data_IF_838923730724
#
_entry.id   IF_838923730724
#
_cell.length_a   1.000
_cell.length_b   1.000
_cell.length_c   1.000
_cell.angle_alpha   90.00
_cell.angle_beta   90.00
_cell.angle_gamma   90.00
#
_symmetry.space_group_name_H-M   'P 1'
#
loop_
_entity.id
_entity.type
_entity.pdbx_description
1 polymer ?
#
# COMPACT_ATOMS: atom_id res chain seq x y z
N UNK A 1 17.61 -23.09 -31.52
CA UNK A 1 16.30 -22.44 -32.22
C UNK A 1 15.07 -21.80 -31.76
N UNK A 2 14.85 -21.61 -30.44
CA UNK A 2 13.67 -21.28 -29.42
C UNK A 2 13.72 -20.04 -29.40
N UNK A 3 13.90 -19.11 -29.63
CA UNK A 3 13.98 -17.65 -29.43
C UNK A 3 13.22 -16.70 -30.56
N UNK A 4 11.98 -16.97 -31.12
CA UNK A 4 11.47 -16.09 -31.77
C UNK A 4 9.87 -16.59 -31.57
N UNK A 5 9.08 -16.38 -30.27
CA UNK A 5 8.14 -16.67 -30.24
C UNK A 5 7.11 -16.34 -29.12
N UNK A 6 7.86 -15.23 -28.59
CA UNK A 6 7.18 -14.80 -27.13
C UNK A 6 7.57 -12.70 -27.06
N UNK A 7 7.31 -12.29 -28.47
CA UNK A 7 7.38 -11.11 -28.78
C UNK A 7 5.87 -10.78 -29.50
N UNK A 8 5.05 -11.30 -29.92
CA UNK A 8 3.72 -10.84 -30.62
C UNK A 8 2.75 -11.03 -29.49
N UNK A 9 2.39 -10.06 -28.57
CA UNK A 9 0.92 -9.71 -28.09
C UNK A 9 1.39 -8.71 -26.86
N UNK A 10 1.75 -7.73 -27.00
CA UNK A 10 1.74 -6.46 -26.20
C UNK A 10 0.60 -5.24 -27.27
N UNK A 11 -0.41 -5.79 -27.59
CA UNK A 11 -0.96 -4.72 -27.53
C UNK A 11 -1.07 -3.98 -26.50
N UNK A 12 -1.30 -2.33 -26.14
CA UNK A 12 -2.16 -1.93 -25.28
C UNK A 12 -2.49 -1.46 -25.97
N UNK A 13 -4.09 -2.23 -24.42
CA UNK A 13 -5.24 -2.09 -24.86
C UNK A 13 -5.10 -0.41 -24.35
N UNK A 14 -5.56 0.38 -25.02
CA UNK A 14 -5.81 1.70 -24.83
C UNK A 14 -7.18 1.73 -24.31
N UNK A 15 -6.94 1.29 -22.70
CA UNK A 15 -8.06 1.91 -21.93
C UNK A 15 -8.42 3.09 -21.77
N UNK A 16 -9.94 3.16 -22.61
CA UNK A 16 -10.52 5.00 -22.50
C UNK A 16 -10.67 4.84 -20.81
N UNK A 17 -10.18 5.72 -20.02
CA UNK A 17 -9.79 6.21 -18.69
C UNK A 17 -11.12 7.17 -18.29
N UNK A 18 -11.75 6.62 -18.53
CA UNK A 18 -13.11 7.05 -17.95
C UNK A 18 -13.07 7.52 -16.28
N UNK A 19 -13.63 8.43 -16.30
CA UNK A 19 -14.06 9.79 -15.32
C UNK A 19 -15.04 7.89 -14.40
N UNK A 20 -14.72 8.52 -12.84
CA UNK A 20 -15.83 8.06 -12.02
C UNK A 20 -17.52 7.77 -12.47
N UNK A 21 -18.11 6.54 -12.25
CA UNK A 21 -19.70 6.63 -12.81
C UNK A 21 -20.40 7.71 -11.85
N UNK A 22 -19.84 8.23 -10.97
CA UNK A 22 -20.62 9.47 -10.00
C UNK A 22 -20.13 10.63 -10.90
N UNK A 23 -18.53 11.20 -10.98
CA UNK A 23 -18.48 12.44 -11.82
C UNK A 23 -18.97 12.40 -13.14
N UNK A 24 -19.59 11.36 -13.90
CA UNK A 24 -19.97 11.45 -15.11
C UNK A 24 -21.65 11.72 -15.03
N UNK A 25 -21.82 11.32 -13.83
CA UNK A 25 -23.58 11.60 -13.60
C UNK A 25 -23.97 13.07 -13.39
N UNK A 26 -25.30 12.58 -14.77
CA UNK A 26 -25.84 14.32 -14.85
C UNK A 26 -26.40 14.96 -13.29
N UNK A 27 -26.96 13.92 -12.43
CA UNK A 27 -27.62 15.24 -11.27
C UNK A 27 -26.06 15.42 -10.50
N UNK A 28 -25.08 14.49 -10.55
CA UNK A 28 -23.60 15.46 -9.92
C UNK A 28 -23.45 16.51 -10.29
N UNK A 29 -23.11 16.63 -11.71
CA UNK A 29 -23.17 17.54 -11.88
C UNK A 29 -23.75 19.07 -11.65
N UNK A 30 -24.96 18.71 -12.04
CA UNK A 30 -26.00 19.79 -11.80
C UNK A 30 -26.05 20.54 -10.07
N UNK A 31 -25.89 19.15 -9.62
CA UNK A 31 -25.91 19.74 -7.79
C UNK A 31 -24.78 20.27 -7.33
N UNK A 32 -23.57 19.69 -7.96
CA UNK A 32 -22.19 20.27 -8.15
C UNK A 32 -21.86 21.72 -8.38
N UNK A 33 -22.37 22.41 -9.86
CA UNK A 33 -22.50 23.05 -10.84
C UNK A 33 -23.30 23.81 -9.38
N UNK A 34 -24.51 23.74 -8.93
CA UNK A 34 -25.17 24.57 -8.34
C UNK A 34 -24.90 24.92 -7.12
N UNK A 35 -24.39 24.14 -6.19
CA UNK A 35 -23.59 24.15 -4.77
C UNK A 35 -22.33 25.07 -5.13
N UNK A 36 -21.35 25.46 -5.77
CA UNK A 36 -20.18 26.06 -6.39
C UNK A 36 -20.83 27.43 -6.13
N UNK A 37 -22.31 27.80 -7.23
CA UNK A 37 -22.15 28.88 -7.77
C UNK A 37 -22.90 29.65 -6.47
N UNK A 38 -23.50 28.92 -5.61
CA UNK A 38 -24.55 29.51 -4.48
C UNK A 38 -23.53 29.43 -3.08
N UNK A 39 -22.72 28.79 -3.04
CA UNK A 39 -22.17 28.73 -1.34
C UNK A 39 -20.88 29.60 -1.85
N UNK A 40 -20.17 28.70 -2.90
CA UNK A 40 -18.83 29.40 -2.89
C UNK A 40 -18.26 31.11 -3.46
N UNK A 41 -19.26 31.16 -4.15
CA UNK A 41 -18.92 32.88 -4.41
C UNK A 41 -19.62 33.76 -3.64
N UNK A 42 -18.20 34.31 -3.01
CA UNK A 42 -19.47 35.73 -1.89
C UNK A 42 -20.09 37.10 -2.96
N UNK A 43 -20.57 38.13 -1.95
CA UNK A 43 -20.74 38.86 -2.53
C UNK A 43 -19.29 39.84 -3.62
N UNK A 44 -18.46 40.11 -3.54
CA UNK A 44 -17.45 40.28 -4.10
C UNK A 44 -17.10 39.51 -4.68
N UNK A 45 -16.72 38.43 -5.28
CA UNK A 45 -16.58 37.48 -6.14
C UNK A 45 -15.10 36.59 -5.47
N UNK A 46 -14.95 37.44 -3.82
CA UNK A 46 -13.72 36.08 -2.98
C UNK A 46 -14.29 34.43 -2.56
N UNK A 47 -14.04 33.95 -2.85
CA UNK A 47 -13.87 32.52 -1.97
C UNK A 47 -14.31 32.42 -0.54
N UNK A 48 -15.65 31.81 -0.61
CA UNK A 48 -15.70 31.39 0.99
C UNK A 48 -14.92 30.49 1.62
N UNK A 49 -13.60 30.24 1.79
CA UNK A 49 -13.37 29.27 2.26
C UNK A 49 -13.56 29.63 3.89
N UNK A 50 -13.37 30.80 4.22
CA UNK A 50 -13.30 31.18 5.90
C UNK A 50 -14.54 30.64 6.64
N UNK A 51 -15.52 30.32 5.83
CA UNK A 51 -16.97 30.06 6.47
C UNK A 51 -17.05 28.14 6.76
N UNK A 52 -16.03 27.27 6.28
CA UNK A 52 -15.83 26.12 6.82
C UNK A 52 -15.35 25.38 7.87
N UNK A 53 -15.69 24.71 9.03
CA UNK A 53 -16.02 24.86 10.45
C UNK A 53 -13.74 23.84 10.20
N UNK A 54 -13.19 24.88 11.74
CA UNK A 54 -11.95 24.60 11.60
C UNK A 54 -11.19 23.22 11.20
N UNK A 55 -11.42 21.92 11.37
CA UNK A 55 -11.01 20.82 11.04
C UNK A 55 -11.08 20.99 9.36
N UNK A 56 -11.63 21.23 8.71
CA UNK A 56 -11.53 21.49 7.57
C UNK A 56 -11.00 22.19 6.82
N UNK A 57 -10.75 23.42 7.56
CA UNK A 57 -9.64 24.38 7.18
C UNK A 57 -8.08 23.81 7.35
N UNK A 58 -7.87 23.16 8.62
CA UNK A 58 -6.59 22.86 9.14
C UNK A 58 -5.84 21.54 7.96
N UNK A 59 -7.41 20.30 7.56
CA UNK A 59 -7.11 19.94 6.40
C UNK A 59 -6.70 20.46 5.35
N UNK A 60 -6.78 21.43 4.43
CA UNK A 60 -6.97 22.31 3.31
C UNK A 60 -8.34 21.91 2.77
N UNK A 61 -9.01 21.47 2.84
CA UNK A 61 -10.64 21.41 2.44
C UNK A 61 -10.81 22.83 1.43
N UNK A 62 -11.64 22.84 0.07
CA UNK A 62 -12.21 23.84 -0.11
C UNK A 62 -13.90 23.96 -0.27
N UNK A 63 -14.20 25.24 -0.35
CA UNK A 63 -15.79 25.42 -0.97
C UNK A 63 -15.89 24.29 -1.76
N UNK A 64 -15.06 24.12 -2.70
CA UNK A 64 -15.64 23.04 -3.93
C UNK A 64 -15.56 21.42 -3.64
N UNK A 65 -14.32 22.00 -2.59
CA UNK A 65 -14.05 20.04 -2.14
C UNK A 65 -15.53 19.66 -1.40
N UNK A 66 -16.10 20.86 -0.17
CA UNK A 66 -17.36 20.68 0.60
C UNK A 66 -18.76 20.26 -0.35
N UNK A 67 -18.49 20.96 -1.23
CA UNK A 67 -19.79 21.17 -2.59
C UNK A 67 -19.69 19.50 -2.60
N UNK A 68 -18.78 19.32 -3.77
CA UNK A 68 -18.14 17.80 -4.04
C UNK A 68 -18.97 16.72 -3.19
N UNK A 69 -18.18 16.89 -1.80
CA UNK A 69 -18.74 15.75 -0.52
C UNK A 69 -20.30 16.09 -0.88
N UNK A 70 -21.12 16.88 -0.50
CA UNK A 70 -22.15 17.49 -0.22
C UNK A 70 -22.95 16.85 -1.26
N UNK A 71 -22.44 17.21 -2.34
CA UNK A 71 -23.53 16.27 -3.56
C UNK A 71 -23.41 14.51 -3.82
N UNK A 72 -22.23 14.26 -3.51
CA UNK A 72 -22.03 12.79 -2.97
C UNK A 72 -22.71 12.15 -2.28
N UNK A 73 -22.66 12.47 -1.31
CA UNK A 73 -23.75 12.10 0.04
C UNK A 73 -25.40 11.79 -0.33
N UNK A 74 -25.76 13.31 -1.14
CA UNK A 74 -27.38 13.57 -1.20
C UNK A 74 -27.58 12.50 -2.04
N UNK A 75 -26.93 12.28 -3.31
CA UNK A 75 -27.23 11.58 -4.20
C UNK A 75 -27.20 9.90 -3.72
N UNK A 76 -25.77 9.71 -2.93
CA UNK A 76 -26.37 8.00 -2.17
C UNK A 76 -27.35 7.95 -1.20
N UNK A 77 -27.93 8.89 -0.47
CA UNK A 77 -28.95 8.86 0.04
C UNK A 77 -30.00 8.79 -0.59
N UNK A 78 -30.05 9.43 -1.66
CA UNK A 78 -31.46 8.50 -2.37
C UNK A 78 -31.57 7.63 -3.07
N UNK A 79 -29.72 7.25 -3.62
CA UNK A 79 -29.71 5.87 -4.04
C UNK A 79 -30.12 4.74 -2.73
N UNK A 80 -29.68 5.14 -1.97
CA UNK A 80 -30.12 3.89 -0.65
C UNK A 80 -31.63 4.28 -0.01
N UNK A 81 -32.31 5.15 -0.21
CA UNK A 81 -33.69 5.27 -0.46
C UNK A 81 -34.04 4.25 -1.17
N UNK A 82 -34.21 4.55 -2.28
CA UNK A 82 -34.86 3.96 -3.56
C UNK A 82 -33.85 2.06 -3.56
N UNK A 83 -32.97 1.40 -3.11
CA UNK A 83 -33.00 0.46 -2.65
C UNK A 83 -33.38 0.07 -1.74
N UNK A 84 -34.17 0.58 -0.65
CA UNK A 84 -34.42 0.19 0.47
C UNK A 84 -36.45 0.16 0.36
N UNK A 85 -36.88 0.98 -0.60
CA UNK A 85 -38.80 1.19 -0.39
C UNK A 85 -38.24 0.41 -1.69
N UNK A 86 -37.80 0.13 -3.16
CA UNK A 86 -38.19 -0.44 -4.07
C UNK A 86 -38.10 -1.86 -3.42
N UNK A 87 -39.71 -2.57 -3.49
CA UNK A 87 -39.99 -4.02 -3.55
C UNK A 87 -39.91 -4.61 -5.22
N UNK A 88 -38.42 -5.06 -5.40
CA UNK A 88 -38.85 -6.07 -6.68
C UNK A 88 -39.48 -5.50 -7.76
N UNK A 89 -39.73 -4.65 -8.51
CA UNK A 89 -40.51 -4.05 -9.72
C UNK A 89 -39.86 -3.34 -11.22
N UNK A 90 -38.76 -3.29 -10.70
CA UNK A 90 -37.94 -2.25 -11.90
C UNK A 90 -36.10 -2.71 -11.87
N UNK A 91 -35.77 -3.03 -13.27
CA UNK A 91 -34.77 -3.85 -13.10
C UNK A 91 -33.35 -3.00 -13.37
N UNK A 92 -33.80 -1.77 -12.57
CA UNK A 92 -33.09 -0.64 -12.73
C UNK A 92 -32.37 -0.29 -11.41
N UNK A 93 -31.82 -1.73 -10.16
CA UNK A 93 -31.03 -1.17 -9.39
C UNK A 93 -30.55 0.08 -9.48
N UNK A 94 -30.62 1.33 -8.67
CA UNK A 94 -29.78 2.45 -8.40
C UNK A 94 -28.59 1.88 -7.54
N UNK A 95 -27.61 1.97 -8.10
CA UNK A 95 -26.67 1.68 -7.68
C UNK A 95 -25.57 2.96 -7.08
N UNK A 96 -25.07 2.60 -5.89
CA UNK A 96 -24.47 3.74 -5.19
C UNK A 96 -22.90 3.88 -6.47
N UNK A 97 -22.47 4.99 -6.32
CA UNK A 97 -21.57 5.44 -7.28
C UNK A 97 -20.29 5.60 -7.05
N UNK A 98 -19.48 5.57 -6.96
CA UNK A 98 -17.87 6.15 -6.95
C UNK A 98 -17.85 7.15 -7.31
N UNK A 99 -17.14 8.25 -7.11
CA UNK A 99 -16.74 9.93 -7.23
C UNK A 99 -15.34 9.70 -7.06
N UNK A 100 -14.85 10.44 -8.36
CA UNK A 100 -13.43 10.57 -8.13
C UNK A 100 -12.65 9.43 -7.78
N UNK A 101 -12.43 8.38 -7.80
CA UNK A 101 -12.26 6.77 -7.53
C UNK A 101 -12.55 6.45 -6.10
N UNK A 102 -13.84 7.35 -5.62
CA UNK A 102 -13.34 6.50 -4.41
C UNK A 102 -15.11 6.54 -3.80
N UNK A 103 -15.58 5.69 -3.08
CA UNK A 103 -16.46 5.44 -2.36
C UNK A 103 -16.73 7.00 -1.46
N UNK A 104 -18.25 7.24 -1.04
CA UNK A 104 -18.90 7.84 0.05
C UNK A 104 -18.68 7.88 1.24
N UNK A 105 -17.87 8.28 1.60
CA UNK A 105 -17.27 7.81 3.30
C UNK A 105 -17.99 9.59 4.04
N UNK A 106 -18.15 9.15 5.55
CA UNK A 106 -18.68 9.90 6.33
C UNK A 106 -16.79 10.54 6.52
N UNK A 107 -16.71 11.81 6.96
CA UNK A 107 -15.54 12.48 7.10
C UNK A 107 -15.80 12.56 8.64
N UNK A 108 -14.57 12.67 9.15
CA UNK A 108 -14.48 12.66 10.85
C UNK A 108 -13.11 13.92 11.12
N UNK A 109 -13.48 15.13 11.81
CA UNK A 109 -12.38 16.00 12.08
C UNK A 109 -11.37 16.27 10.78
N UNK A 110 -12.23 16.35 9.29
CA UNK A 110 -11.60 16.60 8.71
C UNK A 110 -10.47 15.63 7.65
N UNK A 111 -10.62 13.99 8.15
CA UNK A 111 -9.84 12.76 7.56
C UNK A 111 -11.47 12.53 6.61
N UNK A 112 -10.90 12.35 5.23
CA UNK A 112 -11.86 11.56 4.11
C UNK A 112 -11.93 10.50 4.34
N UNK A 113 -11.14 9.44 4.84
CA UNK A 113 -11.20 7.92 4.97
C UNK A 113 -10.53 7.61 6.75
N UNK A 114 -11.74 8.13 7.87
CA UNK A 114 -11.10 7.89 8.90
C UNK A 114 -11.41 6.32 9.33
N UNK A 115 -11.85 5.12 9.14
CA UNK A 115 -11.13 3.61 9.32
C UNK A 115 -9.66 3.60 8.43
N UNK A 116 -9.53 3.75 7.58
CA UNK A 116 -8.08 4.27 6.94
C UNK A 116 -7.15 4.73 7.34
N UNK A 117 -7.27 5.95 8.00
CA UNK A 117 -6.44 6.90 8.74
C UNK A 117 -6.23 5.76 10.32
N UNK A 118 -7.11 5.49 10.73
CA UNK A 118 -7.06 5.03 12.17
C UNK A 118 -6.15 3.34 12.09
N UNK A 119 -6.37 2.57 11.03
CA UNK A 119 -6.02 1.54 10.70
C UNK A 119 -4.19 1.43 10.08
N UNK A 120 -3.76 2.68 9.39
CA UNK A 120 -3.04 3.07 9.13
C UNK A 120 -1.56 3.39 10.11
N UNK A 121 -2.05 4.61 10.70
CA UNK A 121 -1.82 4.51 12.14
C UNK A 121 -1.53 3.37 13.11
N UNK A 122 -2.02 2.64 13.41
CA UNK A 122 -2.33 1.22 13.99
C UNK A 122 -0.91 0.40 13.28
N UNK A 123 -0.86 0.06 12.12
CA UNK A 123 0.56 -0.23 11.32
C UNK A 123 1.81 0.10 11.32
N UNK A 124 1.96 1.92 11.34
CA UNK A 124 3.04 2.80 12.08
C UNK A 124 3.06 1.90 13.40
N UNK A 125 2.51 2.34 14.08
CA UNK A 125 2.76 1.74 15.86
C UNK A 125 3.40 0.39 15.60
N UNK A 126 2.53 -0.68 15.12
CA UNK A 126 3.84 -1.82 15.40
C UNK A 126 4.48 -2.08 14.06
N UNK A 127 4.75 -1.41 12.94
CA UNK A 127 5.80 -1.02 12.50
C UNK A 127 7.12 -0.90 13.49
N UNK A 128 6.87 0.25 14.14
CA UNK A 128 7.66 1.08 15.16
C UNK A 128 8.23 0.49 15.95
N UNK A 129 7.43 -0.48 16.88
CA UNK A 129 7.29 -1.66 17.85
C UNK A 129 8.30 -2.79 17.29
N UNK A 130 8.19 -3.27 16.52
CA UNK A 130 8.87 -3.92 15.67
C UNK A 130 10.64 -3.53 15.10
N UNK A 131 10.38 -2.73 14.89
CA UNK A 131 11.76 -2.13 14.93
C UNK A 131 12.62 -1.85 16.19
N UNK A 132 11.95 -1.78 17.22
CA UNK A 132 12.32 -1.31 18.77
C UNK A 132 12.87 -2.85 18.72
N UNK A 133 11.76 -4.37 18.48
CA UNK A 133 11.91 -5.07 18.63
C UNK A 133 13.41 -5.81 17.99
N UNK A 134 13.86 -5.53 16.97
CA UNK A 134 15.18 -5.65 16.00
C UNK A 134 16.46 -4.82 16.94
N UNK A 135 15.92 -3.59 17.22
CA UNK A 135 17.27 -2.92 17.90
C UNK A 135 17.93 -3.72 19.02
N UNK A 136 16.71 -4.14 19.83
CA UNK A 136 16.83 -4.92 21.18
C UNK A 136 17.11 -6.35 21.14
N UNK A 137 16.50 -7.27 20.11
CA UNK A 137 17.18 -8.82 20.35
C UNK A 137 17.68 -9.10 19.21
N UNK A 138 18.14 -8.65 17.87
CA UNK A 138 18.61 -9.04 17.13
C UNK A 138 20.54 -8.67 17.45
N UNK A 139 21.49 -9.07 17.43
CA UNK A 139 22.43 -8.84 17.49
C UNK A 139 23.77 -7.92 16.59
N UNK A 140 23.92 -6.65 17.26
CA UNK A 140 24.85 -5.31 16.28
C UNK A 140 25.78 -5.76 15.61
N UNK A 141 26.27 -7.25 15.17
CA UNK A 141 27.00 -7.46 14.29
C UNK A 141 26.70 -9.10 13.65
N UNK A 142 25.05 -8.77 13.09
CA UNK A 142 24.47 -9.58 12.28
C UNK A 142 24.46 -9.37 11.34
N UNK A 143 24.80 -9.37 10.17
CA UNK A 143 25.12 -9.10 8.72
C UNK A 143 23.56 -8.34 8.07
N UNK A 144 22.32 -8.62 8.25
CA UNK A 144 21.45 -8.49 8.51
C UNK A 144 20.78 -7.27 8.74
N UNK A 145 21.08 -6.95 10.08
CA UNK A 145 20.81 -5.95 11.31
C UNK A 145 20.44 -4.90 10.39
N UNK A 146 21.37 -4.09 9.65
CA UNK A 146 21.12 -2.77 9.42
C UNK A 146 19.85 -2.52 7.98
N UNK A 147 19.61 -4.05 7.11
CA UNK A 147 18.59 -3.94 6.44
C UNK A 147 17.43 -3.76 7.37
N UNK A 148 17.61 -5.44 7.97
CA UNK A 148 15.57 -5.02 8.47
C UNK A 148 15.34 -3.55 9.23
N UNK A 149 16.08 -2.93 10.10
CA UNK A 149 16.36 -1.65 10.39
C UNK A 149 16.12 -0.60 9.61
N UNK A 150 16.96 -0.46 8.40
CA UNK A 150 16.62 0.09 7.25
C UNK A 150 14.77 -0.22 6.34
N UNK A 151 14.54 -1.54 6.11
CA UNK A 151 13.08 -1.69 5.51
C UNK A 151 11.95 -0.71 7.03
N UNK A 152 12.13 -1.52 7.94
CA UNK A 152 11.33 -1.14 9.36
C UNK A 152 11.09 0.64 9.21
N UNK A 153 12.53 1.44 9.20
CA UNK A 153 12.50 2.68 8.59
C UNK A 153 11.23 3.37 7.83
N UNK A 154 11.51 2.42 6.63
CA UNK A 154 10.99 2.67 5.20
C UNK A 154 8.83 2.48 5.30
N UNK A 155 9.31 1.13 5.92
CA UNK A 155 7.68 0.52 6.06
C UNK A 155 6.79 1.89 7.62
N UNK A 156 7.55 2.47 8.40
CA UNK A 156 7.30 3.86 9.10
C UNK A 156 6.63 4.71 8.16
N UNK A 157 7.44 5.07 7.29
CA UNK A 157 7.55 6.33 6.38
C UNK A 157 6.16 5.84 5.43
N UNK A 158 6.07 4.71 4.75
CA UNK A 158 5.30 4.42 4.51
C UNK A 158 3.45 4.57 5.27
N UNK A 159 3.12 3.83 6.34
CA UNK A 159 2.00 3.67 7.04
C UNK A 159 2.36 5.76 7.68
N UNK A 160 2.91 6.52 7.64
CA UNK A 160 3.01 7.85 7.56
C UNK A 160 1.70 8.03 6.41
N UNK A 161 2.84 8.22 5.14
CA UNK A 161 1.99 8.50 4.27
C UNK A 161 1.07 8.10 3.88
N UNK A 162 0.75 6.96 3.80
CA UNK A 162 -0.79 6.28 3.85
C UNK A 162 -1.66 7.18 4.86
N UNK A 163 -1.44 7.33 6.32
CA UNK A 163 -2.24 8.14 7.30
C UNK A 163 -2.71 9.37 6.98
N UNK A 164 -1.66 10.23 5.79
CA UNK A 164 -1.98 11.46 5.49
C UNK A 164 -2.48 11.31 4.19
N UNK A 165 -2.39 10.60 3.16
CA UNK A 165 -3.26 10.39 1.98
C UNK A 165 -4.34 10.18 2.51
N UNK A 166 -4.80 9.57 3.51
CA UNK A 166 -6.14 8.93 3.48
C UNK A 166 -6.95 10.02 4.31
N UNK A 167 -6.26 10.76 5.04
CA UNK A 167 -6.94 12.05 6.17
C UNK A 167 -7.26 13.48 4.45
N UNK A 168 -6.22 13.51 3.99
CA UNK A 168 -6.23 14.48 2.41
C UNK A 168 -5.58 14.01 1.05
N UNK A 169 -6.72 13.41 0.83
CA UNK A 169 -6.21 13.22 -0.96
C UNK A 169 -6.10 14.77 -1.77
N UNK A 170 -5.02 14.38 -2.39
CA UNK A 170 -3.97 15.56 -2.96
C UNK A 170 -3.12 14.42 -3.72
N UNK A 171 -2.75 15.41 -5.00
CA UNK A 171 -1.37 14.74 -5.86
C UNK A 171 -0.44 14.60 -5.20
N UNK A 172 -0.10 15.52 -4.60
CA UNK A 172 1.25 15.10 -3.80
C UNK A 172 1.03 14.07 -2.59
N UNK A 173 -0.04 14.28 -1.65
CA UNK A 173 -0.37 13.11 -0.95
C UNK A 173 -0.22 11.81 -1.41
N UNK A 174 -0.98 11.27 -2.45
CA UNK A 174 -1.23 10.20 -3.69
C UNK A 174 0.90 9.65 -3.60
N UNK A 175 1.17 11.00 -4.49
CA UNK A 175 2.11 10.29 -4.57
C UNK A 175 3.59 9.72 -3.91
N UNK A 176 3.21 10.63 -2.52
CA UNK A 176 4.20 10.10 -1.28
C UNK A 176 3.64 8.69 -0.65
N UNK A 177 2.19 8.60 -0.53
CA UNK A 177 2.23 7.26 -0.33
C UNK A 177 2.52 5.67 -0.96
N UNK A 178 2.27 5.77 -2.56
CA UNK A 178 1.99 4.84 -3.69
C UNK A 178 3.91 5.02 -3.72
N UNK A 179 4.48 5.88 -3.77
CA UNK A 179 5.79 6.11 -3.90
C UNK A 179 6.60 5.37 -2.52
N UNK A 180 6.46 5.33 -0.92
CA UNK A 180 6.46 5.13 0.04
C UNK A 180 5.91 3.85 -0.39
N UNK A 181 5.04 3.28 -0.69
CA UNK A 181 4.43 1.79 -0.18
C UNK A 181 5.13 1.18 -1.43
N UNK A 182 5.61 1.95 -2.59
CA UNK A 182 6.52 0.86 -3.59
C UNK A 182 8.09 0.78 -2.93
N UNK A 183 8.42 2.26 -2.41
CA UNK A 183 10.26 1.79 -2.05
C UNK A 183 10.29 0.73 -0.98
N UNK A 184 9.02 0.64 0.43
CA UNK A 184 9.15 -0.68 1.30
C UNK A 184 8.19 -2.32 0.59
N UNK A 185 8.03 -2.75 -0.54
CA UNK A 185 7.56 -3.69 -1.53
C UNK A 185 9.16 -4.33 -1.94
N UNK A 186 9.66 -3.10 -2.81
CA UNK A 186 10.85 -3.31 -3.70
C UNK A 186 11.91 -3.77 -2.69
N UNK A 187 12.41 -2.89 -1.37
CA UNK A 187 13.61 -3.42 -0.66
C UNK A 187 13.20 -4.32 0.17
N UNK A 188 12.08 -4.71 0.32
CA UNK A 188 11.68 -6.31 0.87
C UNK A 188 11.93 -7.43 -0.07
N UNK A 189 11.68 -7.00 -1.36
CA UNK A 189 12.18 -8.51 -2.25
C UNK A 189 13.60 -7.61 -2.45
N UNK A 190 14.34 -6.64 -2.25
CA UNK A 190 15.88 -6.10 -2.01
C UNK A 190 16.53 -7.32 -1.18
N UNK A 191 16.09 -7.18 0.54
CA UNK A 191 16.37 -8.13 1.26
C UNK A 191 16.23 -9.01 1.65
N UNK A 192 15.36 -9.29 1.03
CA UNK A 192 15.07 -11.41 0.60
C UNK A 192 16.03 -11.76 -0.20
N UNK A 193 16.52 -11.28 -1.04
CA UNK A 193 17.66 -11.90 -1.82
C UNK A 193 18.72 -12.10 -1.74
N UNK A 194 19.14 -10.44 -0.87
CA UNK A 194 20.69 -10.55 0.38
C UNK A 194 20.39 -11.46 1.50
N UNK A 195 19.68 -12.11 1.66
CA UNK A 195 19.39 -12.83 2.92
C UNK A 195 19.45 -14.13 2.03
N UNK A 196 18.40 -14.94 1.21
CA UNK A 196 18.51 -16.81 0.87
C UNK A 196 19.43 -16.66 -0.12
N UNK A 197 20.36 -16.09 -0.74
CA UNK A 197 21.52 -16.18 -1.71
C UNK A 197 22.83 -16.00 -0.39
N UNK A 198 22.78 -15.24 0.31
CA UNK A 198 23.94 -14.78 1.28
C UNK A 198 24.79 -13.49 0.40
N UNK A 199 24.11 -13.16 -0.54
CA UNK A 199 25.05 -11.83 -1.19
C UNK A 199 26.08 -10.69 -0.33
N UNK A 200 25.49 -10.69 1.13
CA UNK A 200 26.45 -10.17 1.88
C UNK A 200 27.33 -10.69 2.89
N UNK A 201 28.78 -10.55 3.07
CA UNK A 201 29.27 -10.85 4.18
C UNK A 201 28.78 -11.52 5.48
N UNK A 202 29.13 -12.13 6.28
CA UNK A 202 29.00 -12.70 7.13
C UNK A 202 30.25 -12.24 8.51
N UNK A 203 30.63 -11.68 8.08
CA UNK A 203 31.65 -10.78 8.82
C UNK A 203 31.61 -9.50 8.66
N UNK A 204 31.11 -8.40 9.74
CA UNK A 204 31.08 -7.24 9.87
C UNK A 204 31.81 -6.12 9.05
N UNK A 205 33.29 -6.38 8.81
CA UNK A 205 33.92 -5.69 8.39
C UNK A 205 34.33 -5.79 6.76
N UNK A 206 33.63 -7.21 6.23
CA UNK A 206 34.70 -7.15 4.80
C UNK A 206 33.10 -6.35 3.49
N UNK A 207 34.03 -6.11 2.66
CA UNK A 207 33.57 -5.40 1.96
C UNK A 207 32.15 -6.25 0.87
N UNK A 208 31.31 -5.63 0.70
CA UNK A 208 30.43 -6.54 0.31
C UNK A 208 30.81 -6.70 -1.82
N UNK A 209 30.80 -7.76 -1.43
CA UNK A 209 31.23 -8.06 -3.11
C UNK A 209 30.26 -7.71 -4.41
N UNK A 210 30.67 -8.10 -5.61
CA UNK A 210 30.24 -7.05 -6.89
C UNK A 210 28.68 -7.65 -6.88
N UNK A 211 28.46 -8.93 -7.20
CA UNK A 211 26.58 -9.31 -6.90
C UNK A 211 26.12 -8.83 -6.26
N UNK A 212 26.09 -8.25 -4.87
CA UNK A 212 25.67 -7.15 -4.01
C UNK A 212 25.50 -6.30 -4.20
N UNK A 213 26.69 -5.23 -4.80
CA UNK A 213 26.14 -4.03 -5.13
C UNK A 213 25.44 -3.86 -6.30
N UNK A 214 25.62 -4.66 -7.48
CA UNK A 214 25.19 -5.09 -8.93
C UNK A 214 23.41 -4.97 -8.11
N UNK A 215 23.36 -6.22 -7.39
CA UNK A 215 21.33 -6.08 -7.26
C UNK A 215 20.85 -4.57 -6.48
N UNK A 216 22.01 -3.99 -5.72
CA UNK A 216 21.63 -2.81 -5.08
C UNK A 216 21.33 -1.48 -6.09
N UNK A 217 22.36 -1.38 -7.39
CA UNK A 217 22.15 -0.67 -8.46
C UNK A 217 20.77 -1.23 -9.04
N UNK A 218 20.30 -2.28 -9.88
CA UNK A 218 19.39 -2.55 -10.30
C UNK A 218 18.22 -2.06 -9.30
N UNK A 219 17.79 -2.72 -8.10
CA UNK A 219 16.94 -2.03 -7.34
C UNK A 219 16.66 -0.69 -7.14
N UNK A 220 17.96 0.16 -7.37
CA UNK A 220 18.01 1.45 -7.02
C UNK A 220 17.61 2.60 -9.00
N UNK A 221 17.90 1.87 -9.22
CA UNK A 221 17.57 2.33 -10.94
C UNK A 221 16.18 1.80 -11.27
N UNK A 222 15.92 0.41 -11.14
CA UNK A 222 14.49 0.14 -11.17
C UNK A 222 13.19 0.91 -10.33
N UNK A 223 13.55 1.38 -8.90
CA UNK A 223 13.01 2.37 -8.23
C UNK A 223 12.68 3.52 -8.57
N UNK A 224 14.13 4.33 -9.50
CA UNK A 224 14.01 5.74 -9.92
C UNK A 224 13.36 5.44 -11.76
N UNK A 225 12.97 4.58 -12.18
CA UNK A 225 12.33 4.75 -12.82
C UNK A 225 11.18 4.48 -12.65
N UNK A 226 10.32 3.66 -11.63
CA UNK A 226 9.30 3.77 -11.82
C UNK A 226 8.68 4.89 -11.03
N UNK A 227 9.45 5.64 -10.26
CA UNK A 227 8.90 7.53 -9.66
C UNK A 227 9.28 8.08 -10.98
N UNK A 228 10.03 8.42 -11.53
CA UNK A 228 9.96 9.00 -12.65
C UNK A 228 9.02 8.99 -13.94
N UNK A 229 8.42 7.59 -14.09
CA UNK A 229 7.32 7.11 -14.61
C UNK A 229 6.26 7.99 -14.29
N UNK A 230 5.72 7.63 -12.81
CA UNK A 230 4.97 8.31 -12.71
C UNK A 230 4.88 9.53 -11.90
N UNK A 231 5.96 10.03 -11.90
CA UNK A 231 5.74 11.99 -11.79
C UNK A 231 5.42 12.36 -12.87
N UNK A 232 6.46 12.15 -14.32
CA UNK A 232 5.94 13.31 -15.43
C UNK A 232 5.22 12.62 -16.03
N UNK A 233 4.08 11.97 -15.99
CA UNK A 233 2.87 11.77 -16.63
C UNK A 233 1.69 12.85 -16.29
N UNK A 234 0.88 13.25 -16.70
CA UNK A 234 -0.31 14.26 -16.64
C UNK A 234 -1.12 13.79 -15.37
N UNK A 235 -1.31 12.83 -15.41
CA UNK A 235 -1.88 11.97 -14.31
C UNK A 235 -1.20 10.46 -14.19
N UNK A 236 -1.26 10.65 -12.70
CA UNK A 236 -0.74 9.57 -11.80
C UNK A 236 -1.51 7.66 -12.35
N UNK A 237 -0.65 7.26 -12.93
CA UNK A 237 -1.17 6.01 -13.63
C UNK A 237 -1.05 4.92 -12.31
N UNK A 238 -2.32 4.67 -11.62
CA UNK A 238 -2.75 4.23 -11.19
C UNK A 238 -2.46 2.13 -11.36
N UNK A 239 -3.08 2.00 -11.97
CA UNK A 239 -3.27 0.40 -13.24
C UNK A 239 -1.71 0.16 -13.07
N UNK A 240 -0.59 1.39 -13.80
CA UNK A 240 0.45 0.80 -13.74
C UNK A 240 1.29 0.83 -12.30
N UNK A 241 1.01 1.35 -11.72
CA UNK A 241 1.34 1.53 -10.23
C UNK A 241 1.28 0.52 -9.42
N UNK A 242 -0.42 -0.13 -9.20
CA UNK A 242 -0.63 -1.91 -8.71
C UNK A 242 0.36 -2.72 -9.56
N UNK A 243 0.33 -2.73 -10.85
CA UNK A 243 0.93 -3.74 -11.91
C UNK A 243 2.35 -3.95 -11.13
N UNK A 244 2.65 -2.98 -10.86
CA UNK A 244 4.32 -3.07 -10.57
C UNK A 244 4.81 -3.67 -9.04
N UNK A 245 3.86 -2.92 -8.13
CA UNK A 245 3.88 -3.63 -6.65
C UNK A 245 3.63 -4.49 -6.92
N UNK A 246 2.50 -5.13 -7.22
CA UNK A 246 1.70 -6.74 -7.71
C UNK A 246 2.81 -8.13 -7.84
N UNK A 247 3.60 -7.79 -9.03
CA UNK A 247 4.88 -8.14 -9.75
C UNK A 247 6.16 -8.14 -8.95
N UNK A 248 6.30 -7.04 -8.12
CA UNK A 248 7.45 -7.21 -6.87
C UNK A 248 7.32 -8.18 -5.66
N UNK A 249 5.49 -8.19 -5.41
CA UNK A 249 5.12 -8.62 -4.20
C UNK A 249 4.94 -10.03 -4.44
N UNK A 250 4.99 -10.47 -5.71
CA UNK A 250 4.67 -11.97 -5.78
C UNK A 250 6.07 -12.50 -6.19
N UNK A 251 7.22 -11.77 -6.18
CA UNK A 251 8.47 -12.69 -7.06
C UNK A 251 9.24 -12.89 -5.12
N UNK A 252 8.69 -11.69 -4.09
CA UNK A 252 8.99 -11.67 -2.57
C UNK A 252 8.13 -12.67 -2.19
N UNK A 253 7.09 -13.15 -2.45
CA UNK A 253 6.58 -14.43 -1.28
C UNK A 253 6.86 -15.52 -1.91
N UNK A 254 7.11 -15.52 -3.77
CA UNK A 254 7.60 -17.50 -3.88
C UNK A 254 8.92 -17.63 -3.30
N UNK A 255 9.72 -16.40 -3.14
CA UNK A 255 10.93 -16.63 -2.48
C UNK A 255 10.97 -17.22 -1.30
N UNK A 256 9.66 -16.32 -0.42
CA UNK A 256 9.39 -16.71 1.00
C UNK A 256 8.90 -18.38 1.06
N UNK A 257 7.80 -18.51 -0.03
CA UNK A 257 7.36 -20.03 -0.10
C UNK A 257 8.48 -21.28 -0.29
N UNK A 258 9.52 -20.48 -0.95
CA UNK A 258 10.61 -21.49 -0.89
C UNK A 258 11.50 -21.68 0.06
N UNK A 259 11.50 -20.59 1.43
CA UNK A 259 12.21 -21.03 2.28
C UNK A 259 12.14 -22.50 3.12
N UNK A 260 10.70 -22.86 3.51
CA UNK A 260 10.49 -24.34 4.21
C UNK A 260 11.18 -25.25 3.32
N UNK A 261 11.58 -24.91 1.98
CA UNK A 261 11.92 -26.36 0.87
C UNK A 261 13.50 -26.30 1.19
N UNK A 262 13.64 -27.55 0.75
CA UNK A 262 14.95 -28.01 0.80
C UNK A 262 16.18 -27.32 -0.28
N UNK A 263 15.17 -26.83 -1.50
CA UNK A 263 15.97 -26.59 -2.52
C UNK A 263 17.00 -25.50 -2.70
N UNK A 264 16.86 -24.30 -1.34
CA UNK A 264 17.72 -23.10 -0.86
C UNK A 264 18.66 -23.55 0.63
N UNK A 265 19.53 -23.40 0.06
CA UNK A 265 21.01 -23.37 1.70
C UNK A 265 20.40 -22.04 2.39
N UNK A 266 19.61 -22.38 3.49
CA UNK A 266 19.13 -21.49 4.32
C UNK A 266 20.60 -20.65 5.35
N UNK A 267 21.31 -21.33 6.08
CA UNK A 267 22.66 -21.28 6.50
C UNK A 267 23.87 -21.48 6.17
N UNK A 268 24.85 -20.68 6.18
CA UNK A 268 26.28 -21.33 5.62
C UNK A 268 26.64 -22.12 6.52
N UNK A 269 26.94 -21.94 8.14
CA UNK A 269 27.07 -22.73 8.95
C UNK A 269 26.59 -24.02 9.25
N UNK A 270 25.56 -24.56 8.33
CA UNK A 270 24.83 -25.92 8.40
C UNK A 270 24.98 -26.61 7.08
N UNK A 271 24.26 -27.66 7.52
CA UNK A 271 23.89 -28.75 5.78
C UNK A 271 22.81 -28.18 5.26
N UNK A 272 23.02 -28.09 3.90
CA UNK A 272 21.89 -27.73 3.29
C UNK A 272 20.29 -28.15 3.28
N UNK A 273 20.30 -29.03 4.05
CA UNK A 273 19.16 -29.48 4.42
C UNK A 273 18.26 -29.19 5.64
N UNK A 274 19.38 -28.57 6.25
CA UNK A 274 18.94 -28.32 8.13
C UNK A 274 17.52 -27.02 7.82
N UNK A 275 16.48 -27.77 8.44
CA UNK A 275 15.29 -26.17 8.64
C UNK A 275 15.28 -26.29 10.36
N UNK A 276 15.13 -24.53 10.68
CA UNK A 276 14.85 -24.45 11.83
C UNK A 276 13.27 -24.69 12.24
N UNK A 277 12.90 -25.13 13.35
CA UNK A 277 11.49 -25.02 13.93
C UNK A 277 10.72 -24.07 13.48
N UNK A 278 10.96 -23.24 12.90
CA UNK A 278 10.00 -21.64 12.89
C UNK A 278 10.24 -21.49 11.27
N UNK A 279 10.57 -23.25 10.56
CA UNK A 279 10.75 -22.92 8.82
C UNK A 279 9.31 -22.69 8.02
N UNK A 280 8.34 -22.62 8.89
CA UNK A 280 7.27 -22.47 7.96
C UNK A 280 6.31 -21.19 8.39
N UNK A 281 7.20 -20.36 9.18
CA UNK A 281 6.47 -18.93 9.71
C UNK A 281 6.43 -17.98 8.62
N UNK A 282 6.96 -17.93 7.42
CA UNK A 282 7.22 -17.00 6.29
C UNK A 282 6.24 -17.15 5.42
N UNK A 283 5.78 -18.84 5.37
CA UNK A 283 5.02 -19.51 4.59
C UNK A 283 3.61 -18.96 5.05
N UNK A 284 3.63 -19.43 6.45
CA UNK A 284 2.18 -18.42 7.49
C UNK A 284 1.50 -17.04 6.81
N UNK A 285 3.52 -16.54 7.09
CA UNK A 285 3.16 -14.72 7.05
C UNK A 285 2.50 -14.45 5.46
N UNK A 286 3.13 -15.34 4.25
CA UNK A 286 2.30 -15.47 3.03
C UNK A 286 1.16 -15.12 2.67
N UNK A 287 0.99 -16.64 3.19
CA UNK A 287 -0.79 -16.66 3.40
C UNK A 287 -1.76 -15.35 3.34
N UNK A 288 -1.60 -15.12 4.99
CA UNK A 288 -1.97 -13.80 5.61
C UNK A 288 -1.86 -13.09 4.85
N UNK A 289 -0.72 -12.37 4.49
CA UNK A 289 -0.58 -10.99 3.93
C UNK A 289 -1.14 -11.11 2.25
N UNK A 290 -1.43 -12.22 1.42
CA UNK A 290 -2.35 -12.80 0.39
C UNK A 290 -3.65 -12.56 0.54
N UNK A 291 -3.92 -12.72 1.72
CA UNK A 291 -5.63 -13.20 1.75
C UNK A 291 -6.10 -11.33 2.76
N UNK A 292 -5.47 -10.90 3.44
CA UNK A 292 -5.44 -9.42 3.43
C UNK A 292 -5.02 -8.95 2.06
N UNK A 293 -4.21 -9.12 1.03
CA UNK A 293 -4.11 -8.16 0.24
C UNK A 293 -5.61 -8.61 -1.30
N UNK A 294 -6.18 -9.67 -0.91
CA UNK A 294 -7.30 -10.06 -1.64
C UNK A 294 -8.53 -9.12 -1.16
N UNK A 295 -8.42 -8.92 -0.36
CA UNK A 295 -9.53 -7.79 0.16
C UNK A 295 -9.58 -6.70 -0.85
N UNK A 296 -8.47 -5.95 -1.42
CA UNK A 296 -8.62 -4.78 -2.36
C UNK A 296 -9.10 -5.77 -3.84
N UNK A 297 -9.57 -7.19 -3.91
CA UNK A 297 -10.17 -7.18 -5.32
C UNK A 297 -11.82 -7.13 -4.97
N UNK A 298 -12.40 -6.99 -3.95
CA UNK A 298 -13.92 -6.79 -3.52
C UNK A 298 -14.00 -5.27 -3.63
N UNK A 299 -13.51 -4.46 -3.71
CA UNK A 299 -13.74 -3.11 -4.10
C UNK A 299 -15.19 -3.01 -3.68
N UNK A 300 -16.05 -3.11 -2.78
CA UNK A 300 -17.48 -3.13 -2.39
C UNK A 300 -17.42 -1.83 -1.41
N UNK A 301 -18.69 -1.19 -1.83
CA UNK A 301 -19.41 -0.05 -1.14
C UNK A 301 -19.30 -0.10 0.44
N UNK A 302 -18.90 1.15 1.28
CA UNK A 302 -17.94 1.14 2.60
C UNK A 302 -19.58 1.11 3.57
N UNK A 303 -19.37 -0.39 4.45
CA UNK A 303 -20.42 -0.77 5.63
C UNK A 303 -20.11 1.20 6.29
N UNK A 304 -21.49 0.80 7.00
CA UNK A 304 -22.01 2.43 7.34
C UNK A 304 -21.33 4.00 6.99
N UNK A 305 -20.96 4.06 5.47
CA UNK A 305 -20.22 4.79 5.12
C UNK A 305 -18.50 5.29 5.71
N UNK A 306 -18.50 4.13 6.15
CA UNK A 306 -17.04 4.16 7.17
C UNK A 306 -15.15 2.79 6.85
N UNK A 307 -16.06 2.30 6.49
CA UNK A 307 -15.41 1.10 6.36
C UNK A 307 -15.59 0.56 4.95
N UNK A 308 -14.30 0.37 4.02
CA UNK A 308 -14.72 -0.53 3.07
C UNK A 308 -13.50 -1.65 2.55
N UNK A 309 -13.20 -2.31 1.45
CA UNK A 309 -12.50 -3.64 1.30
C UNK A 309 -10.66 -3.03 2.11
N UNK A 310 -10.68 -1.76 1.33
CA UNK A 310 -9.34 -0.90 1.65
C UNK A 310 -8.77 -0.57 2.95
N UNK A 311 -10.12 0.01 3.90
CA UNK A 311 -9.76 0.26 5.41
C UNK A 311 -9.52 -2.15 5.68
N UNK A 312 -10.24 -2.49 5.45
CA UNK A 312 -10.97 -3.82 5.76
C UNK A 312 -8.82 -4.54 5.57
N UNK A 313 -8.48 -4.35 4.38
CA UNK A 313 -6.64 -4.33 4.17
C UNK A 313 -5.93 -4.21 4.85
N UNK A 314 -5.72 -2.51 5.88
CA UNK A 314 -5.07 -2.04 6.56
C UNK A 314 -5.57 -2.68 7.59
N UNK A 315 -6.21 -2.75 8.40
CA UNK A 315 -6.93 -3.65 9.06
C UNK A 315 -6.34 -4.93 9.86
N UNK A 316 -6.59 -5.94 8.41
CA UNK A 316 -5.79 -7.47 8.62
C UNK A 316 -4.35 -7.46 8.82
N UNK A 317 -3.34 -5.97 8.18
CA UNK A 317 -2.19 -6.37 8.04
C UNK A 317 -1.80 -5.94 9.51
N UNK A 318 -2.44 -5.30 10.53
CA UNK A 318 -1.80 -4.97 11.78
C UNK A 318 -1.29 -5.98 12.98
N UNK A 319 -2.43 -7.35 12.84
CA UNK A 319 -1.88 -8.59 13.53
C UNK A 319 -1.18 -9.30 12.64
N UNK A 320 -0.49 -9.27 11.38
CA UNK A 320 -0.04 -9.70 10.61
C UNK A 320 1.86 -9.21 10.87
N UNK A 321 2.17 -8.14 10.77
CA UNK A 321 3.30 -7.25 11.29
C UNK A 321 3.89 -7.93 12.20
N UNK A 322 3.85 -7.99 13.44
CA UNK A 322 4.15 -8.55 14.61
C UNK A 322 4.57 -10.28 14.11
N UNK A 323 3.94 -11.16 13.62
CA UNK A 323 4.27 -12.13 13.05
C UNK A 323 5.68 -11.89 12.18
N UNK A 324 5.84 -11.38 11.61
CA UNK A 324 6.87 -11.14 10.59
C UNK A 324 8.13 -10.74 11.02
N UNK A 325 8.13 -9.86 12.32
CA UNK A 325 8.88 -9.37 13.34
C UNK A 325 9.67 -10.00 13.91
N UNK A 326 9.13 -11.43 14.55
CA UNK A 326 8.98 -12.92 15.43
C UNK A 326 9.68 -13.31 14.66
N UNK A 327 9.63 -13.63 13.44
CA UNK A 327 10.33 -14.39 12.14
C UNK A 327 11.52 -13.78 12.36
N UNK A 328 11.56 -12.83 11.74
CA UNK A 328 13.23 -11.75 11.61
C UNK A 328 13.96 -11.91 12.75
N UNK A 329 13.42 -11.86 13.91
CA UNK A 329 14.36 -12.46 15.04
C UNK A 329 14.76 -13.85 15.24
N UNK A 330 13.93 -14.47 15.24
CA UNK A 330 14.18 -15.90 15.19
C UNK A 330 15.23 -16.59 14.08
N UNK A 331 14.41 -15.87 13.09
CA UNK A 331 15.95 -16.06 11.78
C UNK A 331 17.22 -15.35 12.33
N UNK A 332 17.52 -14.16 13.08
CA UNK A 332 18.60 -13.80 13.17
C UNK A 332 19.26 -14.50 14.11
N UNK A 333 18.81 -14.95 15.45
CA UNK A 333 19.01 -15.90 16.42
C UNK A 333 19.44 -16.84 16.04
N UNK A 334 18.99 -17.23 14.85
CA UNK A 334 19.51 -19.18 14.76
C UNK A 334 20.73 -19.47 14.72
N UNK A 335 21.25 -20.68 15.26
CA UNK A 335 22.85 -20.98 15.37
C UNK A 335 22.96 -21.36 14.65
N UNK A 336 22.73 -21.66 13.23
CA UNK A 336 23.39 -21.67 11.69
C UNK A 336 24.23 -20.95 11.01
N UNK A 337 23.55 -19.16 11.71
CA UNK A 337 24.56 -18.43 11.14
C UNK A 337 25.91 -17.97 11.93
N UNK A 338 25.90 -18.74 13.30
CA UNK A 338 27.03 -19.07 13.69
C UNK A 338 28.04 -19.86 13.04
N UNK A 339 29.36 -18.97 12.04
CA UNK A 339 30.48 -19.43 11.43
C UNK A 339 30.80 -21.46 12.35
N UNK A 340 30.56 -21.85 11.68
CA UNK A 340 32.01 -22.93 12.57
C UNK A 340 32.50 -22.53 13.08
N UNK A 341 33.05 -22.53 14.47
CA UNK A 341 34.66 -22.35 15.30
C UNK A 341 34.89 -23.48 14.81
N UNK A 342 36.12 -23.19 13.57
CA UNK A 342 36.89 -24.14 12.91
C UNK A 342 38.16 -23.01 13.33
#
# INVERSE_FOLDING_TARGET
MILPRLLCSILPLIAAINASSGDRSPPFQQCLSNCVARTCTGPNGASQNSDLPLALRLTRWTCADDCKYQCMHILTDIALKEQSGAQSSSHLSTRIHQYYGKWPFWRFAGMQEPASVLFSVLNLVTHAAGMKKILKEVPKHFHMRSLYLIWSGLAVNAWVWSSVFHTRDTPVTEMLDYFSAGLVILYSLFFTVVRLFHLRPLTPNSPSGPTYKLWAILCGLMYLGHISYLTLLPRFDYTYNMAANLVIGLIHNALWLLYPWGSIRLFPGKDKHYRPNFSLQPALFVLLTTLATSLELFDFPPWCRTIDAHALWHLATVPIVPIWYRFLVKDALDSGWRSLKM
#
